data_IF_101432727563
#
_entry.id   IF_101432727563
#
_cell.length_a   1.000
_cell.length_b   1.000
_cell.length_c   1.000
_cell.angle_alpha   90.00
_cell.angle_beta   90.00
_cell.angle_gamma   90.00
#
_symmetry.space_group_name_H-M   'P 1'
#
loop_
_entity.id
_entity.type
_entity.pdbx_description
1 polymer ?
#
# COMPACT_ATOMS: atom_id res chain seq x y z
N UNK A 1 -10.25 26.87 16.78
CA UNK A 1 -8.78 27.01 17.31
C UNK A 1 -7.98 26.17 16.02
N UNK A 2 -6.94 27.44 15.54
CA UNK A 2 -6.41 27.46 13.94
C UNK A 2 -5.18 26.81 14.70
N UNK A 3 -4.45 25.57 14.64
CA UNK A 3 -3.30 25.56 14.99
C UNK A 3 -2.13 26.30 14.52
N UNK A 4 -1.55 27.33 14.94
CA UNK A 4 -0.32 28.25 14.72
C UNK A 4 0.51 27.55 13.97
N UNK A 5 0.63 27.28 12.85
CA UNK A 5 2.08 26.35 12.56
C UNK A 5 3.50 27.13 12.76
N UNK A 6 4.71 26.54 13.27
CA UNK A 6 5.58 27.35 13.93
C UNK A 6 6.11 27.96 12.81
N UNK A 7 6.34 29.19 13.04
CA UNK A 7 7.23 29.97 12.27
C UNK A 7 8.47 30.09 12.67
N UNK A 8 8.93 29.29 10.77
CA UNK A 8 10.17 28.40 11.13
C UNK A 8 11.63 30.02 10.96
N UNK A 9 12.25 29.76 12.25
CA UNK A 9 13.24 30.84 12.08
C UNK A 9 14.35 30.70 11.04
N UNK A 10 15.01 31.75 10.58
CA UNK A 10 15.53 31.65 9.22
C UNK A 10 16.60 30.59 8.96
N UNK A 11 17.00 29.52 10.09
CA UNK A 11 17.20 28.17 10.00
C UNK A 11 16.41 27.15 8.97
N UNK A 12 15.12 27.69 9.01
CA UNK A 12 14.26 27.02 8.23
C UNK A 12 14.10 26.72 6.78
N UNK A 13 14.77 28.03 6.32
CA UNK A 13 14.42 28.22 4.99
C UNK A 13 15.73 27.56 3.97
N UNK A 14 16.84 27.45 4.39
CA UNK A 14 17.85 27.01 3.86
C UNK A 14 17.81 25.10 4.17
N UNK A 15 17.26 25.11 5.20
CA UNK A 15 16.58 23.56 5.46
C UNK A 15 15.89 23.32 4.25
N UNK A 16 14.88 24.01 4.07
CA UNK A 16 13.70 23.75 3.07
C UNK A 16 14.62 23.50 1.34
N UNK A 17 15.10 24.28 1.41
CA UNK A 17 15.85 24.57 0.06
C UNK A 17 16.93 23.41 -0.27
N UNK A 18 17.16 22.78 0.84
CA UNK A 18 18.38 21.54 0.37
C UNK A 18 17.18 20.48 0.79
N UNK A 19 15.77 20.46 0.82
CA UNK A 19 15.04 19.46 0.63
C UNK A 19 13.98 18.93 -0.85
N UNK A 20 13.98 20.90 -1.13
CA UNK A 20 13.10 20.94 -2.69
C UNK A 20 14.16 20.73 -3.55
N UNK A 21 15.60 20.63 -3.26
CA UNK A 21 16.67 20.53 -4.66
C UNK A 21 17.02 18.89 -4.69
N UNK A 22 16.64 18.42 -3.76
CA UNK A 22 16.78 16.84 -3.76
C UNK A 22 15.95 15.90 -4.52
N UNK A 23 17.05 15.14 -4.92
CA UNK A 23 16.19 14.61 -6.15
C UNK A 23 16.14 13.08 -5.52
N UNK A 24 14.90 12.36 -5.77
CA UNK A 24 14.45 11.37 -5.41
C UNK A 24 14.24 9.95 -6.05
N UNK A 25 15.46 10.16 -7.17
CA UNK A 25 15.34 9.16 -7.87
C UNK A 25 15.87 7.42 -7.62
N UNK A 26 15.68 6.52 -9.14
CA UNK A 26 16.27 5.13 -8.56
C UNK A 26 17.30 4.97 -8.00
N UNK A 27 18.38 5.93 -8.22
CA UNK A 27 20.17 6.12 -8.06
C UNK A 27 19.94 6.72 -6.67
N UNK A 28 19.33 7.20 -6.02
CA UNK A 28 19.66 7.63 -4.52
C UNK A 28 19.10 6.64 -3.89
N UNK A 29 17.48 5.72 -4.18
CA UNK A 29 16.94 4.89 -3.55
C UNK A 29 17.66 3.75 -3.65
N UNK A 30 18.16 3.20 -4.63
CA UNK A 30 19.48 2.26 -4.52
C UNK A 30 20.74 2.50 -3.45
N UNK A 31 21.25 3.60 -3.50
CA UNK A 31 22.56 4.16 -2.91
C UNK A 31 22.53 3.95 -1.25
N UNK A 32 20.97 3.91 -0.83
CA UNK A 32 20.53 3.78 0.78
C UNK A 32 21.26 2.51 0.88
N UNK A 33 22.17 2.55 2.07
CA UNK A 33 23.21 1.48 2.72
C UNK A 33 22.13 0.78 3.32
N UNK A 34 20.90 0.60 4.15
CA UNK A 34 19.96 -0.16 4.11
C UNK A 34 18.67 -0.28 3.95
N UNK A 35 18.27 -1.10 3.30
CA UNK A 35 16.71 -1.24 2.57
C UNK A 35 15.95 -1.75 4.14
N UNK A 36 15.22 -0.86 5.07
CA UNK A 36 14.08 -1.13 5.39
C UNK A 36 12.87 -1.35 5.01
N UNK A 37 12.01 -2.46 5.23
CA UNK A 37 10.56 -2.52 4.97
C UNK A 37 9.66 -1.61 4.60
N UNK A 38 8.98 -1.22 3.75
CA UNK A 38 7.96 0.06 3.52
C UNK A 38 7.39 0.09 5.03
N UNK A 39 6.57 1.20 5.36
CA UNK A 39 5.55 1.20 6.80
C UNK A 39 4.66 0.45 6.67
N UNK A 40 4.10 -0.06 5.31
CA UNK A 40 3.20 -0.75 5.23
C UNK A 40 3.41 -2.11 5.68
N UNK A 41 4.55 -2.40 5.03
CA UNK A 41 4.74 -3.81 5.42
C UNK A 41 5.09 -4.47 6.64
N UNK A 42 5.98 -3.07 7.87
CA UNK A 42 5.96 -3.13 9.12
C UNK A 42 4.63 -3.19 9.85
N UNK A 43 3.49 -2.57 9.37
CA UNK A 43 2.24 -3.03 9.47
C UNK A 43 1.56 -3.73 9.88
N UNK A 44 1.67 -4.53 8.48
CA UNK A 44 1.02 -5.81 8.18
C UNK A 44 1.75 -7.02 8.80
N UNK A 45 3.40 -6.87 8.95
CA UNK A 45 4.13 -7.50 9.86
C UNK A 45 3.68 -7.57 11.72
N UNK A 46 3.55 -6.36 12.04
CA UNK A 46 3.25 -6.14 13.29
C UNK A 46 1.51 -7.34 13.60
N UNK A 47 0.75 -6.69 12.26
CA UNK A 47 -1.05 -7.17 12.70
C UNK A 47 -0.62 -8.71 12.49
N UNK A 48 -0.01 -9.06 12.13
CA UNK A 48 0.12 -10.91 11.24
C UNK A 48 0.82 -11.53 12.59
N UNK A 49 1.54 -10.92 13.72
CA UNK A 49 2.41 -11.17 14.70
C UNK A 49 0.93 -11.73 15.66
N UNK A 50 0.20 -10.86 16.00
CA UNK A 50 -1.06 -10.79 16.63
C UNK A 50 -2.50 -11.79 16.01
N UNK A 51 -2.37 -10.97 14.53
CA UNK A 51 -3.35 -12.17 13.81
C UNK A 51 -2.95 -12.88 12.59
N UNK A 52 -2.23 -14.10 12.87
CA UNK A 52 -2.27 -14.82 11.40
C UNK A 52 -3.31 -14.76 10.56
N UNK A 53 -3.04 -14.66 8.82
CA UNK A 53 -4.01 -14.70 8.33
C UNK A 53 -4.53 -16.48 8.44
N UNK A 54 -5.87 -16.46 7.87
CA UNK A 54 -6.52 -17.80 7.39
C UNK A 54 -6.12 -18.25 6.29
N UNK A 55 -6.04 -19.30 5.98
CA UNK A 55 -5.06 -20.21 4.80
C UNK A 55 -6.39 -20.13 4.09
N UNK A 56 -6.33 -19.52 3.00
CA UNK A 56 -7.57 -19.62 1.82
C UNK A 56 -7.13 -20.69 1.05
N UNK A 57 -8.02 -20.90 0.55
CA UNK A 57 -7.90 -21.79 -0.99
C UNK A 57 -6.99 -21.39 -1.94
N UNK A 58 -6.15 -21.68 -2.84
CA UNK A 58 -5.60 -21.16 -3.73
C UNK A 58 -6.72 -20.93 -5.03
N UNK A 59 -7.66 -21.38 -4.99
CA UNK A 59 -8.69 -21.06 -5.47
C UNK A 59 -9.55 -20.81 -5.07
N UNK A 60 -10.65 -19.44 -5.03
CA UNK A 60 -11.95 -19.21 -4.49
C UNK A 60 -12.80 -20.36 -5.16
N UNK A 61 -13.61 -21.00 -4.16
CA UNK A 61 -14.58 -22.21 -4.81
C UNK A 61 -15.39 -20.79 -5.11
N UNK A 62 -15.94 -19.57 -4.51
CA UNK A 62 -16.35 -19.10 -5.41
C UNK A 62 -16.10 -18.44 -6.57
N UNK A 63 -17.00 -18.03 -7.47
CA UNK A 63 -16.93 -17.24 -8.73
C UNK A 63 -16.58 -15.80 -8.31
N UNK A 64 -15.35 -15.42 -9.18
CA UNK A 64 -14.87 -14.10 -8.66
C UNK A 64 -15.73 -13.03 -9.25
N UNK A 65 -16.93 -13.22 -9.82
CA UNK A 65 -18.30 -12.34 -10.00
C UNK A 65 -19.24 -13.65 -10.30
N UNK A 66 -20.24 -13.76 -9.55
CA UNK A 66 -21.60 -14.41 -9.52
C UNK A 66 -22.06 -14.94 -11.35
N UNK A 67 -21.94 -13.81 -11.87
CA UNK A 67 -21.67 -14.44 -13.54
C UNK A 67 -21.25 -15.28 -14.00
N UNK A 68 -20.07 -15.40 -13.71
CA UNK A 68 -18.80 -16.00 -14.57
C UNK A 68 -19.16 -17.58 -14.54
N UNK A 69 -19.85 -18.38 -13.98
CA UNK A 69 -20.72 -19.88 -13.56
C UNK A 69 -21.81 -19.60 -13.70
N UNK A 70 -22.59 -18.67 -14.06
CA UNK A 70 -24.37 -18.81 -14.14
C UNK A 70 -24.32 -19.37 -15.87
N UNK A 71 -23.48 -19.42 -17.06
CA UNK A 71 -23.95 -19.57 -18.01
C UNK A 71 -24.53 -21.11 -18.02
N UNK A 72 -24.24 -21.75 -17.67
CA UNK A 72 -24.66 -23.48 -16.98
C UNK A 72 -26.93 -22.98 -17.30
N UNK A 73 -27.18 -22.28 -16.59
CA UNK A 73 -28.37 -22.23 -15.94
C UNK A 73 -29.40 -21.74 -17.82
N UNK A 74 -28.73 -21.26 -18.52
CA UNK A 74 -29.56 -20.18 -19.07
C UNK A 74 -30.17 -21.49 -21.12
N UNK A 75 -29.28 -22.94 -21.18
CA UNK A 75 -29.23 -23.90 -21.67
C UNK A 75 -30.73 -24.84 -21.90
N UNK A 76 -31.21 -24.76 -20.90
CA UNK A 76 -32.69 -25.09 -20.38
C UNK A 76 -33.83 -24.56 -20.94
N UNK A 77 -34.25 -23.16 -21.00
CA UNK A 77 -35.18 -22.35 -21.22
C UNK A 77 -35.41 -22.55 -23.08
N UNK A 78 -35.17 -23.40 -23.93
CA UNK A 78 -35.58 -23.77 -25.11
C UNK A 78 -35.71 -24.63 -25.98
N UNK A 79 -36.62 -25.43 -25.48
CA UNK A 79 -37.48 -26.43 -25.60
C UNK A 79 -39.06 -26.36 -25.76
#
# INVERSE_FOLDING_TARGET
MAGETPEHDGRGRAEDEVWDDLVLDEDFIRSAETAEPSARARMLAARWRTEKPEPQPWRSDEPPAGWFFSKRRRRWRRR
#
